data_IF_471812059526
#
_entry.id   IF_471812059526
#
_cell.length_a   1.000
_cell.length_b   1.000
_cell.length_c   1.000
_cell.angle_alpha   90.00
_cell.angle_beta   90.00
_cell.angle_gamma   90.00
#
_symmetry.space_group_name_H-M   'P 1'
#
loop_
_entity.id
_entity.type
_entity.pdbx_description
1 polymer ?
#
# COMPACT_ATOMS: atom_id res chain seq x y z
N UNK A 1 20.94 6.28 64.17
CA UNK A 1 20.63 6.98 63.25
C UNK A 1 20.47 6.21 61.69
N UNK A 2 19.27 6.17 60.94
CA UNK A 2 19.15 5.39 60.17
C UNK A 2 19.61 5.81 58.71
N UNK A 3 20.35 4.33 58.09
CA UNK A 3 20.76 4.58 56.73
C UNK A 3 19.76 5.20 55.76
N UNK A 4 19.71 6.35 55.29
CA UNK A 4 18.80 6.56 54.09
C UNK A 4 19.21 5.60 52.85
N UNK A 5 18.75 4.70 52.51
CA UNK A 5 19.25 4.00 51.21
C UNK A 5 18.29 4.78 49.82
N UNK A 6 19.41 5.11 49.17
CA UNK A 6 19.42 6.34 48.23
C UNK A 6 18.67 4.99 46.56
N UNK A 7 17.41 5.18 46.77
CA UNK A 7 16.68 4.27 45.91
C UNK A 7 17.24 4.69 44.44
N UNK A 8 17.89 4.15 43.58
CA UNK A 8 18.45 4.40 42.14
C UNK A 8 16.94 4.11 41.30
N UNK A 9 16.55 4.92 40.81
CA UNK A 9 15.68 5.42 39.95
C UNK A 9 15.85 4.89 38.51
N UNK A 10 16.44 3.88 37.89
CA UNK A 10 16.55 3.42 36.94
C UNK A 10 15.65 3.90 36.12
N UNK A 11 15.45 4.92 35.46
CA UNK A 11 14.82 5.69 34.05
C UNK A 11 15.18 4.65 33.00
N UNK A 12 14.53 3.89 32.95
CA UNK A 12 14.39 3.13 31.60
C UNK A 12 14.41 3.96 30.31
N UNK A 13 15.28 4.12 29.09
CA UNK A 13 14.87 4.64 28.23
C UNK A 13 14.37 3.70 27.08
N UNK A 14 12.79 3.87 27.28
CA UNK A 14 12.31 3.08 26.42
C UNK A 14 12.47 2.87 24.85
N UNK A 15 13.59 2.24 24.31
CA UNK A 15 13.93 2.63 23.08
C UNK A 15 13.08 2.17 22.16
N UNK A 16 11.91 3.06 21.27
CA UNK A 16 10.74 2.89 20.19
C UNK A 16 11.46 2.36 19.05
N UNK A 17 11.66 1.31 18.27
CA UNK A 17 11.79 0.69 17.13
C UNK A 17 11.41 1.23 16.24
N UNK A 18 10.92 1.98 15.17
CA UNK A 18 9.71 1.94 14.39
C UNK A 18 10.74 1.25 12.74
N UNK A 19 9.58 1.24 12.45
CA UNK A 19 10.03 0.74 10.79
C UNK A 19 9.77 1.58 9.59
N UNK A 20 10.97 1.45 8.50
CA UNK A 20 10.26 2.71 7.49
C UNK A 20 10.03 1.78 6.66
N UNK A 21 9.12 1.95 5.66
CA UNK A 21 8.52 1.85 4.43
C UNK A 21 9.08 1.89 3.13
N UNK A 22 9.18 1.64 1.88
CA UNK A 22 9.94 1.64 0.64
C UNK A 22 8.86 0.80 -0.50
N UNK A 23 7.51 1.33 -1.11
CA UNK A 23 6.85 0.88 -2.06
C UNK A 23 8.01 -0.09 -3.54
N UNK A 24 7.42 -0.96 -3.62
CA UNK A 24 8.28 -1.78 -5.31
C UNK A 24 6.83 -1.03 -5.97
N UNK A 25 6.67 -0.53 -6.59
CA UNK A 25 5.99 -0.19 -7.91
C UNK A 25 6.20 -0.97 -8.80
N UNK A 26 5.11 -1.62 -9.58
CA UNK A 26 4.70 -2.32 -11.04
C UNK A 26 5.21 -0.54 -11.55
N UNK A 27 5.70 -0.98 -12.48
CA UNK A 27 5.64 0.19 -13.87
C UNK A 27 4.63 0.50 -14.97
N UNK A 28 3.37 0.01 -14.87
CA UNK A 28 2.25 0.42 -16.00
C UNK A 28 2.45 1.55 -16.20
N UNK A 29 2.34 1.78 -17.19
CA UNK A 29 1.96 2.97 -18.10
C UNK A 29 0.96 3.12 -19.14
N UNK A 30 0.23 4.25 -19.06
CA UNK A 30 -0.32 4.42 -20.07
C UNK A 30 -0.05 3.82 -21.66
N UNK A 31 -0.56 2.71 -22.12
CA UNK A 31 -0.71 2.37 -23.36
C UNK A 31 -1.20 2.70 -24.49
N UNK A 32 -0.39 2.74 -26.19
CA UNK A 32 -1.04 3.28 -27.08
C UNK A 32 -2.10 2.10 -27.63
N UNK A 33 -2.91 1.22 -26.79
CA UNK A 33 -3.32 0.08 -27.10
C UNK A 33 -4.61 -0.06 -26.80
N UNK A 34 -5.15 0.80 -25.90
CA UNK A 34 -6.68 1.57 -25.68
C UNK A 34 -6.85 2.41 -26.82
N UNK A 35 -7.56 2.51 -27.12
CA UNK A 35 -8.72 3.74 -27.56
C UNK A 35 -8.52 4.66 -26.37
N UNK A 36 -9.38 4.86 -25.46
CA UNK A 36 -9.39 5.57 -24.15
C UNK A 36 -8.46 5.31 -23.18
N UNK A 37 -8.26 6.05 -22.59
CA UNK A 37 -7.81 5.70 -20.89
C UNK A 37 -8.53 6.71 -19.93
N UNK A 38 -9.10 6.66 -18.83
CA UNK A 38 -9.58 7.46 -17.99
C UNK A 38 -8.42 8.66 -17.64
N UNK A 39 -8.89 9.85 -16.68
CA UNK A 39 -8.25 10.43 -16.42
C UNK A 39 -7.49 9.82 -15.12
N UNK A 40 -6.56 10.30 -14.80
CA UNK A 40 -5.72 10.11 -13.41
C UNK A 40 -6.61 10.19 -12.48
N UNK A 41 -6.65 8.75 -11.67
CA UNK A 41 -7.37 9.22 -9.87
C UNK A 41 -6.77 9.79 -9.55
N UNK A 42 -7.84 9.77 -7.84
CA UNK A 42 -7.19 10.48 -7.11
C UNK A 42 -5.71 9.61 -6.58
N UNK A 43 -5.43 10.25 -5.51
CA UNK A 43 -4.01 9.76 -4.86
C UNK A 43 -4.77 8.76 -3.94
N UNK A 44 -4.09 7.73 -3.90
CA UNK A 44 -5.09 6.62 -2.88
C UNK A 44 -4.01 6.28 -1.79
N UNK A 45 -4.51 6.53 -0.59
CA UNK A 45 -3.49 6.31 0.40
C UNK A 45 -4.32 5.86 1.34
N UNK A 46 -3.45 5.39 2.74
CA UNK A 46 -3.93 4.45 3.50
C UNK A 46 -4.82 5.07 4.32
N UNK A 47 -4.13 6.50 5.74
CA UNK A 47 -4.91 6.93 6.41
C UNK A 47 -4.66 8.66 6.53
N UNK A 48 -5.18 9.19 7.13
CA UNK A 48 -5.24 11.02 7.56
C UNK A 48 -6.00 11.59 7.30
N UNK A 49 -6.15 13.01 7.05
CA UNK A 49 -6.86 14.19 7.04
C UNK A 49 -7.77 14.13 6.05
N UNK A 50 -7.58 13.16 5.10
CA UNK A 50 -8.79 13.53 3.41
C UNK A 50 -9.75 12.36 4.04
N UNK A 51 -11.09 12.36 3.72
CA UNK A 51 -12.23 11.70 4.44
C UNK A 51 -11.98 10.26 3.07
N UNK A 52 -11.77 10.17 2.03
CA UNK A 52 -11.32 9.29 0.88
C UNK A 52 -10.52 7.99 1.67
N UNK A 53 -9.31 8.58 2.69
CA UNK A 53 -8.20 7.54 3.04
C UNK A 53 -9.02 6.47 4.02
N UNK A 54 -10.37 6.84 4.42
CA UNK A 54 -11.13 5.96 5.38
C UNK A 54 -11.91 4.87 4.58
N UNK A 55 -12.08 5.06 3.63
CA UNK A 55 -12.73 4.21 2.67
C UNK A 55 -12.17 3.22 2.35
N UNK A 56 -12.55 1.97 1.78
CA UNK A 56 -12.11 0.61 1.09
C UNK A 56 -11.24 1.21 -0.03
N UNK A 57 -10.14 0.31 -0.34
CA UNK A 57 -9.27 0.57 -1.65
C UNK A 57 -9.86 0.68 -2.90
N UNK A 58 -10.73 0.27 -3.15
CA UNK A 58 -11.98 0.04 -3.77
C UNK A 58 -12.84 1.21 -4.42
N UNK A 59 -13.33 1.81 -3.28
CA UNK A 59 -14.13 2.88 -2.61
C UNK A 59 -13.23 4.33 -2.90
N UNK A 60 -11.26 4.01 -2.74
CA UNK A 60 -10.55 5.32 -3.28
C UNK A 60 -10.26 5.85 -4.53
N UNK A 61 -11.05 4.78 -5.74
CA UNK A 61 -10.57 4.94 -7.35
C UNK A 61 -11.23 5.70 -7.61
N UNK A 62 -10.98 6.06 -8.58
CA UNK A 62 -11.86 7.35 -9.77
C UNK A 62 -13.24 6.28 -10.17
N UNK A 63 -14.38 7.37 -9.49
CA UNK A 63 -15.52 7.10 -9.87
C UNK A 63 -16.36 7.39 -10.94
N UNK A 64 -17.56 7.33 -11.65
CA UNK A 64 -17.84 7.30 -12.82
C UNK A 64 -18.17 6.30 -13.54
N UNK A 65 -18.85 6.88 -14.79
CA UNK A 65 -18.69 5.22 -16.05
C UNK A 65 -17.33 5.01 -16.62
N UNK A 66 -16.64 6.19 -16.40
CA UNK A 66 -15.20 5.84 -17.43
C UNK A 66 -14.53 5.58 -16.18
N UNK A 67 -14.39 5.94 -15.01
CA UNK A 67 -13.28 5.74 -13.75
C UNK A 67 -13.44 4.07 -13.14
N UNK A 68 -11.82 3.89 -13.24
CA UNK A 68 -11.41 2.98 -12.33
C UNK A 68 -12.51 2.12 -11.96
N UNK A 69 -13.18 2.62 -10.81
CA UNK A 69 -14.09 1.84 -9.61
C UNK A 69 -15.14 0.96 -10.47
N UNK A 70 -15.37 1.54 -11.99
CA UNK A 70 -16.09 0.52 -12.45
C UNK A 70 -15.78 -0.17 -13.92
N UNK A 71 -14.58 -0.07 -13.80
CA UNK A 71 -13.20 -1.06 -14.77
C UNK A 71 -13.69 -2.51 -14.48
N UNK A 72 -13.94 -3.20 -15.45
CA UNK A 72 -14.35 -4.91 -15.48
C UNK A 72 -12.72 -5.54 -14.31
N UNK A 73 -11.67 -4.96 -14.70
CA UNK A 73 -10.40 -5.44 -13.87
C UNK A 73 -11.15 -5.47 -12.41
N UNK A 74 -11.50 -3.86 -12.32
CA UNK A 74 -11.42 -4.24 -10.75
C UNK A 74 -13.03 -4.36 -10.00
N UNK A 75 -13.85 -4.11 -10.94
CA UNK A 75 -15.07 -5.24 -10.65
C UNK A 75 -14.70 -6.55 -10.14
N UNK A 76 -14.27 -7.52 -11.03
CA UNK A 76 -13.98 -8.97 -11.28
C UNK A 76 -12.86 -8.73 -9.71
N UNK A 77 -11.91 -8.47 -9.80
CA UNK A 77 -11.14 -8.08 -8.11
C UNK A 77 -11.75 -7.98 -7.14
N UNK A 78 -12.94 -6.85 -7.23
CA UNK A 78 -13.85 -6.66 -6.15
C UNK A 78 -14.74 -7.67 -5.41
N UNK A 79 -15.73 -8.56 -6.24
CA UNK A 79 -16.52 -9.17 -6.22
C UNK A 79 -15.83 -10.74 -6.00
N UNK A 80 -14.50 -11.02 -6.22
CA UNK A 80 -14.20 -12.41 -6.19
C UNK A 80 -13.29 -11.81 -4.83
N UNK A 81 -12.39 -11.03 -4.29
CA UNK A 81 -11.60 -10.71 -3.38
C UNK A 81 -11.54 -9.41 -2.33
N UNK A 82 -12.74 -8.94 -2.61
CA UNK A 82 -12.87 -7.65 -1.73
C UNK A 82 -12.70 -8.08 -0.61
N UNK A 83 -13.16 -8.90 0.06
CA UNK A 83 -13.09 -9.31 1.78
C UNK A 83 -11.72 -9.15 2.32
N UNK A 84 -10.82 -10.01 1.36
CA UNK A 84 -8.86 -10.01 1.45
C UNK A 84 -8.77 -9.19 1.30
N UNK A 85 -8.91 -8.50 -0.05
CA UNK A 85 -8.27 -6.92 0.01
C UNK A 85 -8.34 -5.86 1.33
N UNK A 86 -9.64 -6.09 1.81
CA UNK A 86 -9.59 -4.93 2.72
C UNK A 86 -8.98 -5.54 4.00
N UNK A 87 -8.74 -7.02 4.28
CA UNK A 87 -8.57 -7.38 5.56
C UNK A 87 -7.06 -7.06 5.21
N UNK A 88 -6.05 -7.03 4.16
CA UNK A 88 -5.01 -7.02 3.87
C UNK A 88 -4.42 -5.27 4.10
N UNK A 89 -5.60 -4.54 3.33
CA UNK A 89 -5.68 -2.93 3.53
C UNK A 89 -5.53 -1.89 4.68
N UNK A 90 -6.69 -2.73 5.43
CA UNK A 90 -6.94 -2.53 6.71
C UNK A 90 -5.80 -2.92 7.64
N UNK A 91 -4.85 -3.83 7.32
CA UNK A 91 -4.13 -4.37 8.06
C UNK A 91 -2.73 -3.09 7.82
N UNK A 92 -1.93 -3.14 6.38
CA UNK A 92 -1.25 -2.16 6.36
C UNK A 92 -1.73 -0.95 7.20
N UNK A 93 -2.67 -0.39 6.88
CA UNK A 93 -3.14 0.98 7.85
C UNK A 93 -2.93 1.02 9.10
N UNK A 94 -3.34 -0.24 9.67
CA UNK A 94 -2.72 -0.33 10.93
C UNK A 94 -1.57 -0.41 11.68
N UNK A 95 -0.56 -0.84 10.81
CA UNK A 95 0.79 -0.92 10.93
C UNK A 95 1.35 0.52 10.52
N UNK A 96 0.59 1.13 9.65
CA UNK A 96 1.18 2.27 9.22
C UNK A 96 0.82 3.83 9.98
N UNK A 97 1.97 4.29 10.82
CA UNK A 97 2.06 5.18 11.55
C UNK A 97 1.70 6.86 10.82
N UNK A 98 3.00 6.60 9.62
CA UNK A 98 2.85 8.15 8.56
C UNK A 98 1.26 8.21 8.30
N UNK A 99 0.56 8.99 8.47
CA UNK A 99 -0.33 9.74 8.16
C UNK A 99 -0.14 10.29 6.75
N UNK A 100 1.15 11.46 6.74
CA UNK A 100 0.97 12.22 4.98
C UNK A 100 1.47 10.93 4.55
N UNK A 101 1.71 11.47 2.93
CA UNK A 101 2.01 10.16 1.82
C UNK A 101 3.63 10.16 1.76
N UNK A 102 4.23 9.03 1.93
CA UNK A 102 5.26 8.88 2.31
C UNK A 102 6.09 7.18 1.38
N UNK A 103 7.59 7.10 1.54
CA UNK A 103 7.75 6.14 0.54
C UNK A 103 7.65 5.49 -0.67
N UNK A 104 7.50 6.92 -1.51
CA UNK A 104 6.46 6.73 -2.75
C UNK A 104 5.48 5.71 -2.45
N UNK A 105 4.37 5.68 -1.67
CA UNK A 105 4.07 4.21 -1.32
C UNK A 105 2.23 5.08 -1.97
N UNK A 106 1.94 6.08 -2.35
CA UNK A 106 0.68 7.06 -2.86
C UNK A 106 0.74 6.83 -3.99
N UNK A 107 -0.67 6.28 -4.70
CA UNK A 107 -0.39 6.32 -6.04
C UNK A 107 -1.50 6.72 -6.92
N UNK A 108 -1.69 7.08 -8.33
CA UNK A 108 -2.59 7.15 -9.06
C UNK A 108 -3.20 6.02 -9.55
N UNK A 109 -4.46 5.96 -10.25
CA UNK A 109 -4.80 4.99 -11.36
C UNK A 109 -5.58 5.36 -12.77
N UNK A 110 -4.93 5.14 -13.37
CA UNK A 110 -6.07 5.38 -14.80
C UNK A 110 -6.29 4.15 -15.49
N UNK A 111 -7.88 4.16 -15.78
CA UNK A 111 -7.64 2.79 -16.76
C UNK A 111 -7.95 2.67 -18.30
N UNK A 112 -7.70 2.01 -18.81
CA UNK A 112 -7.93 1.52 -20.24
C UNK A 112 -9.42 1.33 -20.76
N UNK A 113 -9.99 1.79 -22.06
CA UNK A 113 -10.84 1.25 -22.45
C UNK A 113 -10.93 0.75 -23.97
N UNK A 114 -11.47 -0.19 -24.20
CA UNK A 114 -11.56 -0.68 -25.45
C UNK A 114 -10.28 -0.55 -25.98
N UNK A 115 -9.95 -1.30 -25.14
CA UNK A 115 -8.30 -1.94 -25.28
C UNK A 115 -8.01 -3.18 -26.29
N UNK A 116 -6.89 -3.07 -27.03
CA UNK A 116 -6.78 -4.33 -27.28
C UNK A 116 -5.50 -5.39 -27.27
N UNK A 117 -5.40 -6.57 -27.68
CA UNK A 117 -4.10 -7.19 -26.75
C UNK A 117 -3.23 -6.95 -28.40
N UNK A 118 -2.43 -6.12 -28.72
CA UNK A 118 -1.49 -5.94 -29.55
C UNK A 118 -1.18 -7.73 -30.13
N UNK A 119 -0.99 -8.19 -31.40
CA UNK A 119 -0.57 -8.97 -31.57
C UNK A 119 0.93 -8.73 -31.80
N UNK A 120 2.18 -9.23 -30.70
CA UNK A 120 3.35 -9.45 -30.95
C UNK A 120 3.63 -8.79 -31.88
N UNK A 121 3.55 -7.56 -32.12
CA UNK A 121 4.79 -6.66 -32.79
C UNK A 121 5.07 -5.70 -31.41
N UNK A 122 6.30 -5.73 -30.52
CA UNK A 122 7.12 -4.47 -30.27
C UNK A 122 7.72 -5.29 -28.79
N UNK A 123 8.31 -5.87 -28.56
CA UNK A 123 9.29 -5.84 -27.43
C UNK A 123 8.91 -5.14 -26.07
N UNK A 124 7.86 -4.64 -25.46
CA UNK A 124 7.08 -4.11 -24.65
C UNK A 124 6.60 -4.74 -23.76
N UNK A 125 6.28 -5.24 -22.41
CA UNK A 125 5.58 -6.04 -21.88
C UNK A 125 4.15 -5.66 -21.30
N UNK A 126 3.59 -6.38 -21.95
CA UNK A 126 1.98 -6.45 -22.13
C UNK A 126 1.24 -6.05 -20.98
N UNK A 127 0.50 -5.18 -21.18
CA UNK A 127 -0.25 -5.32 -20.01
C UNK A 127 -1.66 -5.31 -19.88
N UNK A 128 -2.29 -6.85 -19.63
CA UNK A 128 -3.05 -7.26 -19.87
C UNK A 128 -4.63 -7.06 -18.88
N UNK A 129 -3.78 -6.63 -17.77
CA UNK A 129 -5.09 -5.81 -17.02
C UNK A 129 -5.64 -4.35 -17.26
N UNK A 130 -4.63 -3.43 -18.39
CA UNK A 130 -5.12 -2.28 -18.70
C UNK A 130 -5.59 -1.27 -17.77
N UNK A 131 -4.40 -1.32 -16.71
CA UNK A 131 -4.72 -0.41 -15.27
C UNK A 131 -3.34 0.59 -15.25
N UNK A 132 -2.80 1.56 -15.69
CA UNK A 132 -1.72 2.20 -15.75
C UNK A 132 -1.95 2.81 -13.99
N UNK A 133 -0.82 2.68 -13.34
CA UNK A 133 0.09 3.49 -12.71
C UNK A 133 1.15 4.31 -12.37
N UNK A 134 0.82 5.34 -11.33
CA UNK A 134 2.18 6.23 -11.19
C UNK A 134 1.95 7.20 -9.55
N UNK A 135 2.92 7.37 -9.51
CA UNK A 135 3.26 8.19 -8.41
C UNK A 135 2.03 8.96 -8.06
N UNK A 136 1.63 9.86 -6.95
CA UNK A 136 0.79 11.05 -7.25
C UNK A 136 1.35 11.95 -7.59
N UNK A 137 0.92 12.52 -8.38
CA UNK A 137 1.74 13.89 -9.32
C UNK A 137 1.00 15.24 -7.66
N UNK A 138 2.25 16.25 -7.68
CA UNK A 138 2.15 17.50 -6.85
C UNK A 138 2.23 16.67 -5.50
N UNK A 139 2.70 15.51 -4.77
CA UNK A 139 2.79 15.13 -3.70
C UNK A 139 4.19 14.96 -3.88
N UNK A 140 5.02 15.40 -2.50
CA UNK A 140 6.16 15.02 -2.18
C UNK A 140 6.59 13.61 -1.57
N UNK A 141 6.46 12.96 -1.49
CA UNK A 141 6.85 11.42 -0.91
C UNK A 141 8.00 10.79 -0.40
N UNK A 142 9.60 11.66 -0.99
CA UNK A 142 10.54 11.31 -0.66
C UNK A 142 10.80 10.34 0.72
N UNK A 143 10.34 11.23 1.64
CA UNK A 143 10.55 10.44 3.24
C UNK A 143 10.15 9.28 3.07
N UNK A 144 10.99 8.11 3.99
CA UNK A 144 10.52 6.87 4.39
C UNK A 144 9.10 7.16 4.78
N UNK A 145 8.37 6.29 4.80
CA UNK A 145 6.85 5.94 5.79
C UNK A 145 7.71 5.37 6.94
N UNK A 146 6.91 5.55 8.28
CA UNK A 146 7.01 5.05 9.72
C UNK A 146 5.76 4.27 9.70
N UNK A 147 5.84 2.94 10.14
CA UNK A 147 5.57 1.87 10.92
C UNK A 147 5.73 1.31 12.40
N UNK A 148 4.58 0.13 12.54
CA UNK A 148 4.90 -0.05 14.14
C UNK A 148 6.05 -1.24 13.75
N UNK A 149 6.71 -1.93 14.32
CA UNK A 149 7.27 -2.66 14.23
C UNK A 149 6.76 -4.31 14.72
N UNK A 150 6.87 -5.49 14.33
CA UNK A 150 5.89 -6.24 15.02
C UNK A 150 6.90 -7.81 15.27
N UNK A 151 6.66 -8.02 16.29
CA UNK A 151 7.69 -9.51 17.12
C UNK A 151 8.91 -8.84 17.37
N UNK A 152 9.84 -7.39 17.14
CA UNK A 152 10.74 -7.11 17.19
C UNK A 152 11.59 -6.67 16.08
N UNK A 153 10.68 -6.77 14.65
CA UNK A 153 11.12 -7.19 13.48
C UNK A 153 10.62 -6.33 12.51
N UNK A 154 10.92 -5.98 11.10
CA UNK A 154 10.90 -5.73 9.93
C UNK A 154 9.79 -5.72 9.02
N UNK A 155 9.44 -7.40 9.31
CA UNK A 155 8.64 -8.12 8.50
C UNK A 155 7.04 -8.29 8.45
N UNK A 156 6.63 -7.19 7.85
CA UNK A 156 5.09 -6.77 7.90
C UNK A 156 3.97 -7.56 7.44
N UNK A 157 5.34 -8.44 6.36
CA UNK A 157 4.23 -9.36 5.05
C UNK A 157 4.98 -10.61 5.17
N UNK A 158 4.30 -11.18 5.01
CA UNK A 158 3.13 -11.76 4.86
C UNK A 158 2.86 -11.87 6.90
N UNK A 159 1.38 -11.66 6.94
CA UNK A 159 1.15 -12.02 8.09
C UNK A 159 -0.31 -13.11 8.68
N UNK A 160 -0.08 -13.87 8.93
CA UNK A 160 -0.65 -15.57 9.19
C UNK A 160 -1.74 -15.22 10.19
N UNK A 161 -2.16 -13.96 11.23
CA UNK A 161 -3.21 -13.38 11.25
C UNK A 161 -4.18 -12.79 10.29
N UNK A 162 -3.79 -12.38 9.58
CA UNK A 162 -4.45 -11.53 8.19
C UNK A 162 -5.42 -12.91 7.23
N UNK A 163 -6.54 -12.77 7.51
CA UNK A 163 -7.37 -13.96 7.06
C UNK A 163 -7.75 -13.70 5.44
N UNK A 164 -7.13 -13.98 4.17
CA UNK A 164 -7.60 -13.86 2.64
C UNK A 164 -8.50 -14.16 2.07
N UNK A 165 -9.91 -14.56 2.44
CA UNK A 165 -10.82 -15.65 1.96
C UNK A 165 -10.66 -15.50 0.28
N UNK A 166 -11.55 -16.65 -0.32
CA UNK A 166 -11.92 -16.96 -1.49
C UNK A 166 -10.20 -16.39 -2.90
N UNK A 167 -9.10 -16.39 -1.92
CA UNK A 167 -8.03 -16.35 -2.79
C UNK A 167 -7.44 -18.00 -2.79
N UNK A 168 -7.23 -18.49 -3.76
CA UNK A 168 -7.06 -20.21 -3.92
C UNK A 168 -5.08 -20.43 -3.59
N UNK A 169 -4.95 -21.20 -3.42
CA UNK A 169 -3.96 -21.71 -2.48
C UNK A 169 -2.63 -21.13 -3.64
N UNK A 170 -2.86 -21.40 -4.64
CA UNK A 170 -1.61 -20.79 -5.91
C UNK A 170 -1.69 -19.45 -5.78
N UNK A 171 -2.60 -18.68 -5.50
CA UNK A 171 -2.43 -16.88 -5.60
C UNK A 171 -1.97 -16.84 -3.74
N UNK A 172 -2.29 -17.48 -2.95
CA UNK A 172 -2.31 -17.12 -1.60
C UNK A 172 -0.29 -17.14 -1.63
N UNK A 173 0.14 -18.23 -2.37
CA UNK A 173 1.74 -18.37 -2.50
C UNK A 173 2.12 -16.84 -3.10
N UNK A 174 1.53 -16.37 -3.91
CA UNK A 174 2.02 -15.17 -4.80
C UNK A 174 2.03 -14.02 -3.89
N UNK A 175 0.92 -13.80 -3.32
CA UNK A 175 0.31 -12.56 -2.58
C UNK A 175 1.20 -12.49 -1.28
N UNK A 176 1.75 -13.71 -0.49
CA UNK A 176 2.42 -13.58 0.45
C UNK A 176 3.83 -13.51 -0.01
N UNK A 177 4.62 -14.41 -1.44
CA UNK A 177 5.85 -13.24 -2.00
C UNK A 177 5.85 -12.14 -2.40
N UNK A 178 4.84 -11.29 -2.42
CA UNK A 178 5.00 -10.06 -2.97
C UNK A 178 5.57 -9.08 -2.10
N UNK A 179 6.87 -8.44 -2.19
CA UNK A 179 7.59 -7.71 -1.55
C UNK A 179 7.17 -6.20 -1.51
N UNK A 180 5.93 -6.23 -0.86
CA UNK A 180 5.12 -4.50 -0.68
C UNK A 180 5.59 -3.73 0.22
N UNK A 181 6.31 -4.25 0.72
CA UNK A 181 7.01 -3.37 1.81
C UNK A 181 8.39 -3.35 1.72
N UNK A 182 9.23 -2.62 1.61
CA UNK A 182 10.73 -3.26 2.30
C UNK A 182 11.01 -1.90 3.39
N UNK A 183 11.67 -2.94 4.32
CA UNK A 183 11.69 -2.10 5.94
C UNK A 183 13.08 -2.23 6.68
N UNK A 184 13.33 -1.20 7.22
CA UNK A 184 14.27 -1.55 7.82
C UNK A 184 13.89 -0.51 9.03
N UNK A 185 14.70 -1.56 10.37
CA UNK A 185 14.19 -0.96 11.78
C UNK A 185 14.78 0.26 12.10
N UNK A 186 14.68 1.34 12.65
CA UNK A 186 14.76 2.35 13.38
C UNK A 186 15.02 2.72 15.03
N UNK A 187 15.96 3.02 15.37
CA UNK A 187 16.14 3.56 16.73
C UNK A 187 15.58 4.85 17.13
N UNK A 188 14.35 5.18 17.11
CA UNK A 188 14.04 6.43 17.14
C UNK A 188 14.45 6.59 18.82
N UNK A 189 15.20 8.18 19.34
CA UNK A 189 15.29 8.57 20.36
C UNK A 189 13.84 9.16 21.13
N UNK A 190 13.52 8.70 21.95
CA UNK A 190 12.27 9.89 22.35
C UNK A 190 12.48 11.20 23.18
N UNK A 191 12.75 11.95 22.23
CA UNK A 191 13.22 13.75 22.59
C UNK A 191 11.79 13.99 23.57
N UNK A 192 12.41 14.26 24.92
CA UNK A 192 11.30 14.62 25.50
C UNK A 192 11.28 16.35 25.90
#
# INVERSE_FOLDING_TARGET
MAILHASLVVLALFVVSDAQISAMFGNPVQADNCLEWSPWGPCIWLRGSNPRWSRSYFDQLLPGRTGCRQHVFFKLLKDRWGVAFNNFYNYVREVTVSEEQCGECSYQQSCGRKCHRRAQRKRRPHQPLFVAERRCEGIDQSNACVSKTLNGGCKLWPNPSIALPNVTSSMVEIVNGLEYLSCIPEKSKMNF
#
